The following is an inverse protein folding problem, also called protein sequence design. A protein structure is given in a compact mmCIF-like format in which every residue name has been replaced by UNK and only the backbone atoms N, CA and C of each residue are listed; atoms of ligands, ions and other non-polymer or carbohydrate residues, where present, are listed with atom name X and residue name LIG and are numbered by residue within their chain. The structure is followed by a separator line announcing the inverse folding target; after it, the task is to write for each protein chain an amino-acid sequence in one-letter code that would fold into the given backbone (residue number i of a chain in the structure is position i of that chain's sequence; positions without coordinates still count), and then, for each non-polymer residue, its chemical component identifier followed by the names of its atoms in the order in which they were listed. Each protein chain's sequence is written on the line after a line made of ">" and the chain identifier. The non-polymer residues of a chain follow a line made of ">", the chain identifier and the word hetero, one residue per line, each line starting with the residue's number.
data_IF_025480285693
#
_entry.id   IF_025480285693
#
_cell.length_a   1.000
_cell.length_b   1.000
_cell.length_c   1.000
_cell.angle_alpha   90.00
_cell.angle_beta   90.00
_cell.angle_gamma   90.00
#
_symmetry.space_group_name_H-M   'P 1'
#
loop_
_entity.id
_entity.type
_entity.pdbx_description
1 polymer ?
#
# COMPACT_ATOMS: atom_id res chain seq x y z
N UNK A 1 51.22 -2.25 -32.23
CA UNK A 1 50.77 -2.15 -30.74
C UNK A 1 48.89 -1.90 -30.87
N UNK A 2 48.43 -2.85 -30.78
CA UNK A 2 46.84 -2.37 -30.62
C UNK A 2 46.34 -2.27 -28.93
N UNK A 3 46.40 -0.95 -28.94
CA UNK A 3 45.46 -0.52 -27.31
C UNK A 3 44.77 -1.19 -27.39
N UNK A 4 44.54 -2.20 -26.04
CA UNK A 4 43.39 -2.58 -26.09
C UNK A 4 42.69 -1.87 -25.17
N UNK A 5 41.16 -1.51 -25.43
CA UNK A 5 40.02 -1.01 -25.09
C UNK A 5 39.45 -2.22 -24.04
N UNK A 6 39.69 -1.76 -22.87
CA UNK A 6 39.14 -2.24 -21.49
C UNK A 6 37.57 -2.01 -21.63
N UNK A 7 36.83 -3.77 -21.76
CA UNK A 7 35.61 -2.91 -21.76
C UNK A 7 35.17 -2.45 -20.70
N UNK A 8 34.55 -1.21 -21.08
CA UNK A 8 33.57 -0.45 -20.03
C UNK A 8 32.32 -1.32 -19.73
N UNK A 9 32.56 -2.11 -18.51
CA UNK A 9 31.86 -2.62 -17.71
C UNK A 9 30.40 -1.64 -16.91
N UNK A 10 29.62 -0.76 -17.72
CA UNK A 10 29.05 -0.15 -17.38
C UNK A 10 28.11 -0.67 -15.59
N UNK A 11 27.97 -0.22 -14.70
CA UNK A 11 27.77 -0.71 -13.51
C UNK A 11 26.31 -0.67 -13.79
N UNK A 12 25.58 -2.10 -13.94
CA UNK A 12 24.28 -2.56 -13.74
C UNK A 12 23.60 -1.98 -12.44
N UNK A 13 22.60 -0.97 -12.25
CA UNK A 13 22.38 -0.30 -11.64
C UNK A 13 20.64 -1.07 -11.65
N UNK A 14 20.55 -1.24 -10.40
CA UNK A 14 19.06 -1.83 -9.83
C UNK A 14 17.97 -0.44 -10.21
N UNK A 15 17.26 -0.69 -11.08
CA UNK A 15 16.33 -0.12 -11.81
C UNK A 15 15.87 1.11 -10.60
N UNK A 16 15.63 0.33 -9.41
CA UNK A 16 14.88 1.50 -8.08
C UNK A 16 16.15 2.14 -7.90
N UNK A 17 17.60 1.74 -7.69
CA UNK A 17 18.52 2.40 -7.38
C UNK A 17 18.48 4.26 -8.23
N UNK A 18 18.33 3.56 -9.66
CA UNK A 18 18.59 4.39 -10.24
C UNK A 18 17.33 5.73 -10.46
N UNK A 19 16.16 4.87 -10.22
CA UNK A 19 15.04 6.03 -9.68
C UNK A 19 14.69 6.73 -8.56
N UNK A 20 15.96 6.18 -7.88
CA UNK A 20 15.81 7.23 -6.61
C UNK A 20 16.89 7.96 -6.47
N UNK A 21 18.05 7.75 -7.52
CA UNK A 21 19.09 8.38 -7.97
C UNK A 21 18.45 10.20 -8.38
N UNK A 22 17.38 9.52 -9.74
CA UNK A 22 17.15 10.41 -10.58
C UNK A 22 15.56 11.45 -9.46
N UNK A 23 15.45 10.83 -8.25
CA UNK A 23 14.69 11.57 -7.39
C UNK A 23 13.02 10.98 -8.01
N UNK A 24 12.69 10.01 -8.64
CA UNK A 24 11.60 9.73 -8.53
C UNK A 24 11.10 8.59 -7.81
N UNK A 25 11.61 8.28 -6.90
CA UNK A 25 11.62 7.06 -5.96
C UNK A 25 10.85 8.14 -4.13
N UNK A 26 9.79 7.38 -4.09
CA UNK A 26 9.16 8.20 -2.52
C UNK A 26 8.78 6.84 -1.77
N UNK A 27 9.18 7.18 -0.68
CA UNK A 27 8.17 6.78 0.54
C UNK A 27 6.90 7.15 0.85
N UNK A 28 5.78 6.88 1.62
CA UNK A 28 5.01 7.15 1.98
C UNK A 28 4.81 6.42 3.91
N UNK A 29 5.21 7.06 4.48
CA UNK A 29 4.90 6.08 6.44
C UNK A 29 3.90 7.35 6.87
N UNK A 30 3.40 5.66 7.60
CA UNK A 30 2.47 6.53 8.79
C UNK A 30 3.66 7.64 9.84
N UNK A 31 2.51 9.17 10.21
CA UNK A 31 3.37 9.80 10.45
C UNK A 31 4.33 10.12 11.90
N UNK A 32 3.25 8.85 12.75
CA UNK A 32 4.07 8.55 14.03
C UNK A 32 4.36 6.92 13.94
N UNK A 33 5.91 6.89 13.18
CA UNK A 33 6.36 5.50 14.02
C UNK A 33 6.08 4.64 15.30
N UNK A 34 6.04 3.65 14.88
CA UNK A 34 5.14 2.45 16.42
C UNK A 34 3.97 3.01 17.02
N UNK A 35 3.21 4.05 16.21
CA UNK A 35 1.80 4.53 16.26
C UNK A 35 0.98 3.94 15.31
N UNK A 36 0.73 3.08 14.96
CA UNK A 36 -0.48 2.35 14.13
C UNK A 36 -1.80 3.33 14.03
N UNK A 37 -2.14 3.31 12.55
CA UNK A 37 -3.39 3.47 12.02
C UNK A 37 -3.96 2.98 12.33
N UNK A 38 -5.78 3.32 12.81
CA UNK A 38 -6.76 2.11 13.61
C UNK A 38 -7.86 2.29 11.77
N UNK A 39 -7.97 0.98 11.38
CA UNK A 39 -9.04 1.17 10.27
C UNK A 39 -10.71 1.21 10.52
N UNK A 40 -11.04 1.48 10.10
CA UNK A 40 -12.75 1.96 10.25
C UNK A 40 -13.43 0.80 10.61
N UNK A 41 -14.04 0.93 11.53
CA UNK A 41 -14.72 0.14 12.75
C UNK A 41 -15.87 -0.86 11.82
N UNK A 42 -15.73 -2.15 12.21
CA UNK A 42 -16.88 -3.29 11.89
C UNK A 42 -16.98 -3.18 10.60
N UNK A 43 -15.64 -3.89 10.08
CA UNK A 43 -15.75 -3.85 8.36
C UNK A 43 -16.12 -6.15 8.60
N UNK A 44 -17.09 -6.19 9.34
CA UNK A 44 -17.37 -7.79 8.84
C UNK A 44 -18.19 -8.45 8.27
N UNK A 45 -18.70 -7.60 7.34
CA UNK A 45 -19.17 -8.24 6.27
C UNK A 45 -18.63 -7.75 4.93
N UNK A 46 -18.43 -9.10 3.91
CA UNK A 46 -17.65 -8.46 2.86
C UNK A 46 -18.56 -7.29 2.17
N UNK A 47 -18.12 -6.53 1.67
CA UNK A 47 -18.64 -5.45 0.60
C UNK A 47 -17.27 -4.55 0.70
N UNK A 48 -17.73 -3.88 -0.81
CA UNK A 48 -16.57 -2.90 -1.14
C UNK A 48 -17.16 -1.25 -0.13
N UNK A 49 -16.43 -1.39 0.71
CA UNK A 49 -16.72 -0.59 1.63
C UNK A 49 -15.98 1.05 1.28
N UNK A 50 -16.49 1.82 0.44
CA UNK A 50 -15.24 2.38 0.03
C UNK A 50 -15.53 3.80 0.82
N UNK A 51 -16.24 4.01 1.94
CA UNK A 51 -16.00 4.98 2.77
C UNK A 51 -15.27 4.67 3.92
N UNK A 52 -14.27 3.25 3.70
CA UNK A 52 -13.73 2.89 4.94
C UNK A 52 -12.16 2.46 3.79
N UNK A 53 -11.72 2.90 3.23
CA UNK A 53 -10.22 2.01 2.80
C UNK A 53 -9.14 1.60 4.07
N UNK A 54 -8.17 0.79 4.12
CA UNK A 54 -7.34 1.43 5.07
C UNK A 54 -6.32 2.17 4.52
N UNK A 55 -6.28 2.11 3.28
CA UNK A 55 -5.39 2.82 2.58
C UNK A 55 -5.79 3.41 1.20
N UNK A 56 -5.66 4.89 1.21
CA UNK A 56 -6.37 5.34 0.07
C UNK A 56 -5.10 6.59 -0.72
N UNK A 57 -4.88 6.22 -2.14
CA UNK A 57 -3.58 6.44 -2.75
C UNK A 57 -4.23 7.40 -4.18
N UNK A 58 -4.30 8.46 -4.16
CA UNK A 58 -4.49 9.60 -4.97
C UNK A 58 -3.61 10.43 -6.37
N UNK A 59 -3.62 10.51 -7.00
CA UNK A 59 -2.98 10.91 -7.70
C UNK A 59 -3.04 12.02 -8.23
N UNK A 60 -2.90 13.24 -7.65
CA UNK A 60 -3.05 14.23 -7.61
C UNK A 60 -2.33 15.53 -8.78
N UNK A 61 -1.72 15.08 -9.84
CA UNK A 61 -1.08 15.74 -10.95
C UNK A 61 -2.45 16.39 -11.96
N UNK A 62 -2.09 16.92 -12.25
CA UNK A 62 -3.36 17.57 -13.10
C UNK A 62 -3.72 16.37 -14.73
N UNK A 63 -5.07 16.42 -14.76
CA UNK A 63 -5.00 15.21 -15.88
C UNK A 63 -4.33 15.66 -16.97
N UNK A 64 -4.33 17.26 -17.84
CA UNK A 64 -3.09 17.20 -18.94
C UNK A 64 -1.38 16.65 -18.34
N UNK A 65 -1.91 16.19 -16.93
CA UNK A 65 -0.14 16.11 -16.74
C UNK A 65 0.08 14.27 -17.36
N UNK A 66 1.27 13.71 -17.47
CA UNK A 66 1.42 12.60 -18.27
C UNK A 66 2.23 11.69 -16.73
N UNK A 67 2.51 12.70 -15.66
CA UNK A 67 3.08 12.20 -14.70
C UNK A 67 1.99 11.06 -13.98
N UNK A 68 2.70 9.65 -13.60
CA UNK A 68 1.40 8.36 -13.12
C UNK A 68 2.54 8.16 -11.53
N UNK A 69 1.51 7.31 -10.91
CA UNK A 69 2.31 6.95 -9.91
C UNK A 69 2.00 5.32 -9.68
N UNK A 70 3.27 4.59 -9.61
CA UNK A 70 3.28 3.56 -9.78
C UNK A 70 3.86 2.44 -8.38
N UNK A 71 3.22 2.14 -7.36
CA UNK A 71 3.35 1.76 -6.71
C UNK A 71 4.02 0.24 -6.67
N UNK A 72 4.94 0.43 -5.64
CA UNK A 72 6.35 -1.01 -6.17
C UNK A 72 5.61 -1.87 -4.92
N UNK A 73 5.66 -1.39 -3.73
CA UNK A 73 5.19 -2.50 -2.55
C UNK A 73 4.25 -1.33 -1.61
N UNK A 74 3.27 -2.02 -0.79
CA UNK A 74 2.66 -1.57 0.35
C UNK A 74 2.97 -2.81 1.73
N UNK A 75 3.41 -2.24 2.94
CA UNK A 75 3.40 -2.95 3.79
C UNK A 75 2.73 -2.40 5.04
N UNK A 76 1.89 -3.60 5.27
CA UNK A 76 0.95 -3.43 6.88
C UNK A 76 1.44 -3.61 7.63
N UNK A 77 2.40 -3.60 8.91
CA UNK A 77 2.34 -4.27 10.00
C UNK A 77 1.05 -3.93 10.84
N UNK A 78 0.87 -5.21 12.00
CA UNK A 78 -0.35 -5.35 12.74
C UNK A 78 0.13 -4.45 14.43
N UNK A 79 -0.09 -3.18 14.66
CA UNK A 79 0.33 -2.73 15.47
C UNK A 79 -0.85 -2.84 16.86
N UNK A 80 -2.61 -3.15 16.22
CA UNK A 80 -3.66 -3.56 16.99
C UNK A 80 -4.16 -4.07 16.09
N UNK A 81 -3.97 -5.58 17.11
CA UNK A 81 -5.44 -6.97 16.50
C UNK A 81 -6.82 -6.72 16.95
N UNK A 82 -6.84 -7.39 15.93
CA UNK A 82 -8.76 -7.09 16.37
C UNK A 82 -8.93 -8.60 16.80
N UNK A 83 -10.17 -8.40 18.30
CA UNK A 83 -10.50 -9.74 18.92
C UNK A 83 -10.77 -10.44 18.55
N UNK A 84 -11.72 -10.68 17.33
CA UNK A 84 -12.85 -11.80 16.84
C UNK A 84 -12.18 -11.55 15.57
N UNK A 85 -11.35 -11.10 14.40
CA UNK A 85 -11.46 -11.54 13.11
C UNK A 85 -10.99 -12.82 12.69
N UNK A 86 -11.30 -13.45 12.02
CA UNK A 86 -10.89 -14.81 11.85
C UNK A 86 -10.33 -15.31 10.53
N UNK A 87 -10.61 -13.99 9.67
CA UNK A 87 -9.85 -14.05 8.46
C UNK A 87 -9.97 -12.63 7.64
N UNK A 88 -8.31 -12.56 7.65
CA UNK A 88 -8.07 -11.06 7.32
C UNK A 88 -7.95 -11.06 5.70
N UNK A 89 -8.68 -10.37 5.08
CA UNK A 89 -8.49 -9.71 3.65
C UNK A 89 -8.84 -8.70 2.92
N UNK A 90 -7.71 -8.82 1.91
CA UNK A 90 -7.56 -7.41 1.41
C UNK A 90 -7.99 -7.28 -0.18
N UNK A 91 -8.68 -6.33 -0.50
CA UNK A 91 -9.32 -5.92 -2.17
C UNK A 91 -8.50 -4.76 -2.14
N UNK A 92 -8.32 -4.85 -3.42
CA UNK A 92 -7.20 -3.76 -3.97
C UNK A 92 -8.21 -2.92 -5.54
N UNK A 93 -8.54 -1.57 -5.04
CA UNK A 93 -9.24 -1.40 -6.14
C UNK A 93 -8.27 -0.17 -6.97
N UNK A 94 -8.86 0.19 -8.38
CA UNK A 94 -8.55 1.29 -8.79
C UNK A 94 -9.69 2.02 -9.29
N UNK A 95 -10.02 3.16 -9.34
CA UNK A 95 -11.13 3.89 -9.63
C UNK A 95 -10.65 5.37 -10.48
N UNK A 96 -11.39 5.84 -10.91
CA UNK A 96 -11.47 7.25 -11.45
C UNK A 96 -12.12 8.05 -10.67
N UNK A 97 -11.46 9.27 -10.58
CA UNK A 97 -11.45 10.59 -9.59
C UNK A 97 -11.12 10.57 -8.37
N UNK A 98 -10.85 11.66 -8.02
CA UNK A 98 -10.89 11.64 -6.47
C UNK A 98 -11.98 10.67 -5.01
N UNK A 99 -11.25 9.76 -4.45
CA UNK A 99 -12.07 8.43 -3.98
C UNK A 99 -12.29 9.53 -2.67
N UNK A 100 -11.06 9.88 -2.00
CA UNK A 100 -11.23 10.38 -0.71
C UNK A 100 -11.39 12.34 -1.16
N UNK A 101 -12.52 13.11 -0.54
CA UNK A 101 -11.78 14.37 -0.64
C UNK A 101 -11.66 15.20 0.67
N UNK A 102 -11.58 14.64 1.79
CA UNK A 102 -11.48 15.08 2.92
C UNK A 102 -10.25 15.04 3.83
N UNK A 103 -8.71 15.08 3.87
CA UNK A 103 -7.93 14.05 5.22
C UNK A 103 -8.62 13.91 5.64
N UNK A 104 -8.31 13.09 6.48
CA UNK A 104 -8.26 12.28 7.69
C UNK A 104 -7.88 13.46 9.10
N UNK A 105 -7.82 13.25 10.43
CA UNK A 105 -7.04 13.51 11.29
C UNK A 105 -5.76 13.47 10.79
N UNK A 106 -4.87 14.53 11.50
CA UNK A 106 -3.36 14.69 11.06
C UNK A 106 -2.77 12.99 11.49
N UNK A 107 -2.91 12.27 12.28
CA UNK A 107 -2.79 11.21 12.03
C UNK A 107 -2.88 10.31 11.31
N UNK A 108 -3.98 10.27 10.15
CA UNK A 108 -4.25 9.43 8.95
C UNK A 108 -3.43 10.36 7.37
N UNK A 109 -2.61 11.18 8.18
CA UNK A 109 -2.33 11.35 6.76
C UNK A 109 -0.66 11.05 6.80
N UNK A 110 -0.30 10.43 5.78
CA UNK A 110 0.79 10.01 5.58
C UNK A 110 2.16 10.58 5.04
N UNK A 111 3.26 10.95 5.52
CA UNK A 111 4.28 11.34 5.52
C UNK A 111 4.83 11.15 4.13
N UNK A 112 5.20 11.72 3.00
CA UNK A 112 5.75 11.12 1.72
C UNK A 112 6.93 12.42 1.71
N UNK A 113 8.14 11.05 1.65
CA UNK A 113 9.58 11.55 1.50
C UNK A 113 9.66 10.98 0.18
N UNK A 114 10.76 12.15 -0.59
CA UNK A 114 11.99 11.70 -1.35
C UNK A 114 13.06 11.23 -0.96
N UNK A 115 13.50 9.49 -1.63
CA UNK A 115 14.51 8.62 -0.81
C UNK A 115 15.90 9.28 -1.80
N UNK A 116 16.03 10.53 -2.32
CA UNK A 116 16.73 10.89 -2.52
C UNK A 116 16.60 12.72 -2.38
N UNK A 117 17.62 12.81 -0.90
CA UNK A 117 17.61 14.13 -0.16
C UNK A 117 17.93 15.45 -1.12
N UNK A 118 19.00 14.96 -2.01
CA UNK A 118 19.18 16.13 -2.72
C UNK A 118 18.35 16.82 -3.98
N UNK A 119 17.18 15.83 -4.37
CA UNK A 119 15.97 15.94 -5.06
C UNK A 119 15.45 17.25 -4.62
N UNK A 120 14.98 18.00 -5.78
CA UNK A 120 13.49 19.27 -5.47
C UNK A 120 12.45 18.55 -5.77
N UNK A 121 12.64 16.97 -6.11
CA UNK A 121 11.32 16.77 -6.53
C UNK A 121 10.39 16.59 -5.53
N UNK A 122 9.09 17.03 -5.85
CA UNK A 122 8.05 16.94 -4.83
C UNK A 122 6.77 15.82 -5.19
N UNK A 123 6.20 14.93 -4.41
CA UNK A 123 5.33 13.83 -5.00
C UNK A 123 4.10 15.00 -4.93
N UNK A 124 3.14 14.72 -5.62
CA UNK A 124 1.68 14.86 -5.73
C UNK A 124 0.82 14.32 -5.27
N UNK A 125 1.56 12.72 -4.80
CA UNK A 125 0.20 11.73 -4.28
C UNK A 125 -0.56 12.56 -3.07
N UNK A 126 -1.72 12.09 -3.16
CA UNK A 126 -2.02 12.09 -1.40
C UNK A 126 -2.52 11.25 -0.63
N UNK A 127 -2.20 10.48 -0.08
CA UNK A 127 -1.97 9.26 0.75
C UNK A 127 -2.59 9.18 1.72
N UNK A 128 -3.60 8.61 1.79
CA UNK A 128 -4.39 9.00 3.43
C UNK A 128 -5.18 7.35 3.90
N UNK A 129 -5.36 7.11 5.15
CA UNK A 129 -5.43 6.10 6.16
C UNK A 129 -6.24 6.36 7.24
N UNK A 130 -6.92 5.23 7.50
CA UNK A 130 -7.81 5.44 8.96
C UNK A 130 -8.58 5.64 8.86
N UNK A 131 -9.84 5.81 10.20
CA UNK A 131 -10.87 6.46 10.40
C UNK A 131 -10.92 8.05 9.77
N UNK A 132 -12.26 8.17 9.91
CA UNK A 132 -12.68 9.32 9.44
C UNK A 132 -12.64 10.26 7.98
N UNK A 133 -12.42 9.52 7.26
CA UNK A 133 -12.29 9.66 6.07
C UNK A 133 -13.53 10.29 5.24
N UNK A 134 -13.76 11.75 4.65
CA UNK A 134 -14.74 11.66 3.57
C UNK A 134 -14.79 11.11 2.26
N UNK A 135 -15.76 10.41 1.61
CA UNK A 135 -15.39 9.54 0.48
C UNK A 135 -16.43 10.41 -0.05
N UNK A 136 -16.64 10.05 -1.53
CA UNK A 136 -17.28 10.39 -2.90
C UNK A 136 -17.90 9.26 -3.38
N UNK A 137 -18.77 8.87 -3.63
CA UNK A 137 -19.10 7.61 -4.61
C UNK A 137 -18.30 7.33 -5.68
N UNK A 138 -18.38 5.64 -5.51
CA UNK A 138 -17.65 5.10 -6.78
C UNK A 138 -17.75 5.47 -7.77
N UNK A 139 -16.78 5.80 -9.25
CA UNK A 139 -17.30 5.23 -10.42
C UNK A 139 -18.01 4.36 -10.79
N UNK A 140 -18.33 4.26 -11.95
CA UNK A 140 -19.12 3.38 -12.98
C UNK A 140 -17.47 2.52 -13.55
N UNK A 141 -16.73 3.06 -13.14
CA UNK A 141 -15.23 2.43 -14.06
C UNK A 141 -13.93 2.04 -12.68
N UNK A 142 -14.89 1.65 -11.76
CA UNK A 142 -13.64 1.09 -10.64
C UNK A 142 -13.35 -0.02 -10.88
N UNK A 143 -12.50 -1.02 -10.63
CA UNK A 143 -11.88 -2.05 -11.19
C UNK A 143 -11.40 -2.50 -9.75
N UNK A 144 -11.31 -3.76 -9.71
CA UNK A 144 -10.78 -4.59 -8.61
C UNK A 144 -9.68 -5.57 -8.87
N UNK A 145 -8.03 -4.78 -8.91
CA UNK A 145 -7.26 -4.66 -9.46
C UNK A 145 -6.37 -6.40 -8.12
N UNK A 146 -6.80 -6.46 -7.36
CA UNK A 146 -6.68 -7.78 -6.70
C UNK A 146 -7.29 -8.37 -5.22
N UNK A 147 -6.94 -9.31 -5.21
CA UNK A 147 -8.10 -9.68 -3.91
C UNK A 147 -7.22 -10.87 -3.18
N UNK A 148 -6.77 -10.88 -1.87
CA UNK A 148 -6.63 -12.26 -1.25
C UNK A 148 -6.61 -12.22 0.17
N UNK A 149 -6.55 -13.48 0.73
CA UNK A 149 -6.79 -13.47 2.19
C UNK A 149 -5.58 -14.24 2.45
N UNK A 150 -5.14 -13.27 3.76
CA UNK A 150 -4.11 -13.80 4.32
C UNK A 150 -4.29 -14.88 5.64
N UNK A 151 -5.27 -14.93 6.59
CA UNK A 151 -5.52 -15.63 7.57
C UNK A 151 -6.89 -16.64 7.51
N UNK A 152 -6.82 -17.47 7.39
CA UNK A 152 -8.08 -18.61 7.39
C UNK A 152 -8.50 -19.17 8.73
N UNK A 153 -9.58 -20.02 9.09
CA UNK A 153 -9.71 -21.02 10.13
C UNK A 153 -9.29 -20.69 11.39
N UNK A 154 -10.05 -19.51 11.71
CA UNK A 154 -9.73 -19.47 13.26
C UNK A 154 -8.42 -18.93 14.04
N UNK A 155 -7.83 -18.18 13.14
CA UNK A 155 -6.41 -17.70 13.66
C UNK A 155 -6.73 -16.47 13.50
N UNK A 156 -6.69 -15.22 14.74
CA UNK A 156 -6.84 -13.88 14.50
C UNK A 156 -5.23 -13.59 14.43
N UNK A 157 -5.47 -12.48 13.71
CA UNK A 157 -3.96 -11.77 13.85
C UNK A 157 -3.28 -10.91 14.98
N UNK A 158 -1.99 -11.43 15.10
CA UNK A 158 -1.59 -10.98 16.01
C UNK A 158 -0.69 -9.26 15.70
N UNK A 159 0.01 -9.04 16.98
CA UNK A 159 0.71 -7.59 16.91
C UNK A 159 1.98 -8.36 16.35
N UNK A 160 2.24 -7.03 15.12
CA UNK A 160 3.78 -7.73 14.65
C UNK A 160 3.67 -9.05 13.38
N UNK A 161 1.99 -9.02 13.01
CA UNK A 161 2.17 -9.28 11.69
C UNK A 161 2.39 -8.46 10.38
N UNK A 162 2.70 -9.31 9.40
CA UNK A 162 3.29 -8.39 8.08
C UNK A 162 2.26 -8.68 6.82
N UNK A 163 1.71 -7.67 6.40
CA UNK A 163 1.18 -8.03 4.98
C UNK A 163 1.61 -7.06 4.04
N UNK A 164 2.53 -7.65 3.06
CA UNK A 164 3.08 -6.52 1.90
C UNK A 164 2.77 -7.44 0.76
N UNK A 165 2.31 -6.54 0.04
CA UNK A 165 1.56 -6.41 -1.47
C UNK A 165 3.16 -6.22 -2.00
N UNK A 166 3.38 -6.35 -3.29
CA UNK A 166 4.18 -6.10 -4.08
C UNK A 166 3.69 -6.02 -5.41
N UNK A 167 4.14 -4.68 -6.09
CA UNK A 167 3.41 -4.51 -7.46
C UNK A 167 4.38 -5.05 -8.56
N UNK A 168 4.07 -5.66 -9.74
CA UNK A 168 4.99 -5.71 -10.83
C UNK A 168 5.78 -6.56 -10.84
N UNK A 169 6.15 -7.24 -9.63
CA UNK A 169 7.18 -8.63 -9.44
C UNK A 169 6.84 -9.72 -10.51
N UNK A 170 7.71 -10.45 -11.33
CA UNK A 170 7.79 -11.57 -12.42
C UNK A 170 7.44 -12.76 -11.19
N UNK A 171 8.66 -12.36 -10.03
CA UNK A 171 9.01 -13.52 -9.00
C UNK A 171 7.70 -13.68 -8.53
N UNK A 172 6.98 -15.02 -8.58
CA UNK A 172 5.94 -15.18 -7.75
C UNK A 172 6.94 -16.16 -6.99
N UNK A 173 6.89 -15.33 -5.34
CA UNK A 173 7.58 -15.98 -4.20
C UNK A 173 6.69 -16.59 -3.93
N UNK A 174 6.38 -17.75 -3.54
CA UNK A 174 5.40 -18.91 -2.52
C UNK A 174 4.94 -17.94 -1.68
N UNK A 175 3.84 -17.85 -1.66
CA UNK A 175 3.76 -17.26 0.56
C UNK A 175 4.25 -18.18 1.14
N UNK A 176 5.73 -18.10 1.56
CA UNK A 176 5.63 -18.79 3.10
C UNK A 176 4.76 -18.67 3.99
N UNK A 177 3.71 -19.77 3.92
CA UNK A 177 2.93 -19.40 4.56
C UNK A 177 3.69 -20.74 5.86
N UNK A 178 4.20 -20.15 7.13
CA UNK A 178 4.28 -20.66 8.20
C UNK A 178 3.40 -20.21 8.94
N UNK A 179 2.50 -21.58 8.54
CA UNK A 179 1.65 -21.86 9.50
C UNK A 179 2.07 -22.48 10.56
N UNK A 180 2.48 -21.60 11.22
CA UNK A 180 3.03 -22.58 12.88
C UNK A 180 1.81 -22.24 13.58
N UNK A 181 1.18 -22.80 14.37
CA UNK A 181 -0.05 -23.07 15.42
C UNK A 181 1.01 -22.54 16.98
N UNK A 182 -0.33 -21.63 17.21
CA UNK A 182 -0.48 -20.46 18.06
C UNK A 182 -0.16 -19.37 17.96
N UNK A 183 0.94 -18.73 19.06
CA UNK A 183 1.42 -17.20 19.00
C UNK A 183 1.92 -16.82 17.96
N UNK A 184 2.43 -17.26 16.51
CA UNK A 184 3.64 -17.45 15.50
C UNK A 184 3.18 -16.16 15.14
N UNK A 185 4.19 -15.12 14.81
CA UNK A 185 3.66 -14.05 14.00
C UNK A 185 3.97 -14.71 12.42
N UNK A 186 2.94 -14.24 11.53
CA UNK A 186 2.93 -14.12 10.33
C UNK A 186 3.55 -12.85 9.53
N UNK A 187 4.37 -13.52 8.61
CA UNK A 187 4.81 -12.75 7.12
C UNK A 187 4.22 -12.88 6.08
N UNK A 188 3.53 -12.44 5.56
CA UNK A 188 2.98 -12.94 4.42
C UNK A 188 3.59 -11.60 3.05
N UNK A 189 3.95 -12.20 1.92
CA UNK A 189 3.88 -11.33 0.52
C UNK A 189 3.08 -11.72 -0.45
N UNK A 190 2.75 -11.31 -1.00
CA UNK A 190 1.89 -11.28 -2.22
C UNK A 190 1.85 -10.48 -3.14
N UNK A 191 2.59 -11.01 -4.73
CA UNK A 191 2.69 -10.49 -5.91
C UNK A 191 1.63 -9.97 -6.66
N UNK A 192 1.48 -9.22 -7.19
CA UNK A 192 0.40 -8.40 -7.95
C UNK A 192 0.63 -7.81 -9.30
N UNK A 193 -0.12 -7.90 -10.20
CA UNK A 193 0.10 -7.29 -11.29
C UNK A 193 0.52 -5.95 -11.88
N UNK A 194 1.04 -5.33 -12.25
CA UNK A 194 1.67 -3.90 -11.93
C UNK A 194 0.22 -2.87 -12.29
N UNK A 195 0.04 -1.68 -11.23
CA UNK A 195 -0.07 -0.74 -10.81
C UNK A 195 -0.20 -0.17 -11.72
N UNK A 196 -1.20 1.39 -12.47
CA UNK A 196 -0.49 2.65 -12.82
C UNK A 196 -1.61 2.99 -12.44
N UNK A 197 -1.27 4.33 -11.22
CA UNK A 197 -2.64 5.72 -11.14
C UNK A 197 -2.29 6.86 -11.90
N UNK A 198 -3.02 6.77 -12.81
CA UNK A 198 -3.06 8.09 -13.95
C UNK A 198 -3.35 9.32 -13.05
N UNK A 199 -3.28 9.93 -13.53
CA UNK A 199 -3.85 12.01 -13.12
C UNK A 199 -5.02 11.26 -13.06
N UNK A 200 -5.40 12.22 -11.66
CA UNK A 200 -6.81 12.04 -11.21
C UNK A 200 -7.37 10.91 -11.38
N UNK A 201 -6.58 9.66 -10.74
CA UNK A 201 -6.79 8.66 -10.39
C UNK A 201 -6.78 8.07 -8.73
N UNK A 202 -7.35 7.44 -8.40
CA UNK A 202 -7.23 6.46 -7.05
C UNK A 202 -7.06 4.94 -6.87
N UNK A 203 -6.71 5.14 -5.93
CA UNK A 203 -5.81 3.42 -5.80
C UNK A 203 -6.30 3.17 -4.27
N UNK A 204 -7.52 2.11 -3.54
CA UNK A 204 -7.39 2.04 -2.50
C UNK A 204 -7.15 0.23 -2.28
N UNK A 205 -6.47 -0.06 -1.08
CA UNK A 205 -6.87 -1.33 -0.48
C UNK A 205 -8.04 -1.10 0.72
N UNK A 206 -8.72 -2.05 0.54
CA UNK A 206 -9.64 -2.41 1.48
C UNK A 206 -9.44 -3.53 1.94
N UNK A 207 -9.82 -3.47 3.81
CA UNK A 207 -9.26 -4.79 4.59
C UNK A 207 -10.73 -5.28 4.74
N UNK A 208 -11.01 -6.28 5.49
CA UNK A 208 -12.13 -7.14 6.16
C UNK A 208 -11.60 -8.08 6.86
N UNK A 209 -12.04 -8.11 8.35
CA UNK A 209 -12.03 -9.60 8.80
C UNK A 209 -13.22 -10.07 9.05
N UNK A 210 -13.37 -11.52 8.63
CA UNK A 210 -14.75 -12.04 9.13
C UNK A 210 -14.71 -12.41 10.36
N UNK A 211 -16.45 -11.98 11.56
CA UNK A 211 -16.52 -11.80 12.63
C UNK A 211 -15.04 -10.80 13.48
N UNK A 212 -15.50 -9.75 12.81
CA UNK A 212 -14.69 -8.51 13.62
C UNK A 212 -15.30 -8.17 14.47
N UNK A 213 -14.15 -8.10 16.03
CA UNK A 213 -15.23 -7.54 17.17
C UNK A 213 -15.17 -6.08 17.04
N UNK A 214 -15.51 -6.01 18.30
CA UNK A 214 -15.54 -3.88 18.14
C UNK A 214 -14.18 -3.60 18.25
N UNK A 215 -13.06 -4.16 18.67
CA UNK A 215 -11.35 -3.48 18.44
C UNK A 215 -11.51 -3.76 17.01
N UNK A 216 -10.65 -2.78 16.67
CA UNK A 216 -10.38 -2.63 15.15
C UNK A 216 -8.88 -3.34 14.92
N UNK A 217 -8.40 -3.19 13.56
CA UNK A 217 -7.16 -3.48 13.19
C UNK A 217 -6.34 -2.18 13.36
N UNK A 218 -5.39 -2.47 14.13
CA UNK A 218 -4.55 -1.11 13.64
C UNK A 218 -3.44 -1.28 12.80
N UNK A 219 -2.35 -0.37 11.87
CA UNK A 219 -1.19 -0.78 10.64
C UNK A 219 -0.55 0.14 10.70
N UNK A 220 1.11 -0.56 11.34
CA UNK A 220 1.66 0.17 10.69
C UNK A 220 2.33 0.73 9.20
N UNK A 221 1.97 1.56 8.15
CA UNK A 221 1.86 1.44 6.70
C UNK A 221 3.02 2.32 5.95
N UNK A 222 3.65 1.43 5.22
CA UNK A 222 4.92 1.86 4.67
C UNK A 222 4.81 1.38 3.17
N UNK A 223 4.87 2.79 2.09
CA UNK A 223 4.27 2.36 0.87
C UNK A 223 5.68 2.81 0.30
N UNK A 224 6.28 2.03 -1.20
CA UNK A 224 7.22 2.76 -1.67
C UNK A 224 6.69 2.53 -3.49
N UNK A 225 6.96 3.88 -3.96
CA UNK A 225 6.02 4.30 -5.11
C UNK A 225 7.17 5.23 -5.90
N UNK A 226 6.99 5.05 -7.11
CA UNK A 226 7.50 5.53 -8.06
C UNK A 226 6.51 7.09 -9.15
N UNK A 227 6.99 8.31 -8.95
CA UNK A 227 6.24 9.37 -9.92
C UNK A 227 6.77 9.75 -11.01
N UNK A 228 6.64 9.75 -11.78
CA UNK A 228 7.03 9.90 -12.94
C UNK A 228 5.90 10.00 -14.60
#
# INVERSE_FOLDING_TARGET
>A
MLAGTSPIVAPILNRDVLLADLGYYFTAISPTPGTGILETASISTFALAEAAPVISIYNGNPVASSVNIYPLFIRLTVTQANAGGLTTRFTLTLDQGQRVTTAPAATGVLTINNTNMGSGNKSQAQIYAGTGLVTVAASSQRRIVGNQSFRNGGVVSVIGDVYQFNFGSTEQLDPMSLVETGTAICNVTYNFAPVVIGPNQNFQVQGWAASQGATQHGYEIEIGFVEK
#
